data_IF_092231385185
#
_entry.id   IF_092231385185
#
_cell.length_a   1.000
_cell.length_b   1.000
_cell.length_c   1.000
_cell.angle_alpha   90.00
_cell.angle_beta   90.00
_cell.angle_gamma   90.00
#
_symmetry.space_group_name_H-M   'P 1'
#
loop_
_entity.id
_entity.type
_entity.pdbx_description
1 polymer ?
#
# COMPACT_ATOMS: atom_id res chain seq x y z
N UNK A 1 -9.64 -21.47 -5.63
CA UNK A 1 -8.42 -20.94 -4.68
C UNK A 1 -7.38 -19.77 -5.15
N UNK A 2 -7.72 -18.63 -4.21
CA UNK A 2 -7.16 -17.59 -5.03
C UNK A 2 -5.38 -17.30 -5.59
N UNK A 3 -4.97 -16.83 -6.44
CA UNK A 3 -4.11 -17.01 -6.98
C UNK A 3 -2.20 -16.83 -6.15
N UNK A 4 -0.94 -16.33 -6.84
CA UNK A 4 -0.12 -16.88 -6.20
C UNK A 4 0.07 -14.98 -5.45
N UNK A 5 -0.60 -13.72 -6.44
CA UNK A 5 -0.35 -12.68 -6.55
C UNK A 5 -1.22 -12.33 -5.46
N UNK A 6 -2.54 -12.14 -5.08
CA UNK A 6 -3.73 -12.33 -3.84
C UNK A 6 -3.46 -12.85 -2.66
N UNK A 7 -2.65 -13.93 -2.57
CA UNK A 7 -1.98 -14.38 -1.57
C UNK A 7 -0.53 -13.29 -0.83
N UNK A 8 0.11 -12.90 -2.13
CA UNK A 8 1.20 -12.39 -1.56
C UNK A 8 0.92 -11.18 -1.19
N UNK A 9 0.10 -10.46 -1.85
CA UNK A 9 -0.33 -9.02 -1.53
C UNK A 9 -0.82 -9.07 0.14
N UNK A 10 -1.70 -10.21 0.60
CA UNK A 10 -2.10 -10.14 1.86
C UNK A 10 -1.21 -10.62 2.76
N UNK A 11 -0.17 -11.46 2.15
CA UNK A 11 1.03 -11.86 3.36
C UNK A 11 1.78 -10.29 3.47
N UNK A 12 2.17 -9.46 2.16
CA UNK A 12 2.20 -8.55 2.57
C UNK A 12 2.09 -7.50 3.62
N UNK A 13 0.55 -7.19 3.38
CA UNK A 13 -0.35 -6.38 3.98
C UNK A 13 0.06 -6.50 5.52
N UNK A 14 -0.18 -7.91 5.80
CA UNK A 14 0.00 -8.76 7.50
C UNK A 14 1.11 -8.67 7.53
N UNK A 15 2.28 -8.54 7.22
CA UNK A 15 3.52 -8.44 7.65
C UNK A 15 4.29 -7.10 8.05
N UNK A 16 3.46 -6.10 7.61
CA UNK A 16 3.77 -4.63 8.32
C UNK A 16 3.62 -4.56 9.58
N UNK A 17 4.91 -3.93 10.47
CA UNK A 17 4.67 -3.49 11.43
C UNK A 17 3.77 -2.38 11.88
N UNK A 18 3.11 -2.72 13.15
CA UNK A 18 2.17 -1.74 14.10
C UNK A 18 2.58 -0.83 14.09
N UNK A 19 3.39 -0.29 14.55
CA UNK A 19 4.80 0.74 14.47
C UNK A 19 4.68 1.84 12.64
N UNK A 20 4.45 0.99 11.79
CA UNK A 20 4.54 1.97 10.52
C UNK A 20 3.12 2.10 9.91
N UNK A 21 2.33 1.63 10.55
CA UNK A 21 0.69 2.17 10.43
C UNK A 21 0.20 3.19 11.02
N UNK A 22 1.08 3.81 12.19
CA UNK A 22 0.10 5.15 12.62
C UNK A 22 1.15 5.90 12.94
N UNK A 23 1.21 6.93 13.24
CA UNK A 23 2.02 8.47 13.74
C UNK A 23 2.73 9.05 12.12
N UNK A 24 2.24 8.83 11.19
CA UNK A 24 2.76 9.17 9.95
C UNK A 24 3.05 10.75 10.23
N UNK A 25 4.15 11.01 10.29
CA UNK A 25 4.78 12.06 9.84
C UNK A 25 5.18 12.64 8.94
N UNK A 26 4.88 13.33 8.25
CA UNK A 26 5.25 14.19 7.08
C UNK A 26 5.29 15.50 6.65
N UNK A 27 5.99 16.32 6.60
CA UNK A 27 6.00 17.98 5.90
C UNK A 27 5.85 17.75 4.17
N UNK A 28 6.38 16.93 3.70
CA UNK A 28 5.74 16.57 2.57
C UNK A 28 5.56 14.93 1.99
N UNK A 29 3.91 15.04 1.85
CA UNK A 29 3.01 14.01 1.89
C UNK A 29 3.72 12.55 0.92
N UNK A 30 4.64 12.49 0.37
CA UNK A 30 5.09 11.34 -0.36
C UNK A 30 6.81 10.54 -0.07
N UNK A 31 6.91 9.40 0.57
CA UNK A 31 7.33 8.89 1.15
C UNK A 31 7.27 7.59 0.98
N UNK A 32 8.49 6.51 1.01
CA UNK A 32 7.70 4.77 1.30
C UNK A 32 8.29 4.60 3.28
N UNK A 33 6.47 3.75 3.54
CA UNK A 33 6.69 3.66 4.48
C UNK A 33 7.28 2.33 5.08
N UNK A 34 6.99 1.43 4.28
CA UNK A 34 7.36 -0.31 4.26
C UNK A 34 8.14 -0.80 3.14
N UNK A 35 8.84 -1.76 2.67
CA UNK A 35 8.91 -2.37 1.60
C UNK A 35 9.49 -3.45 1.93
N UNK A 36 9.81 -4.99 1.36
CA UNK A 36 10.01 -6.02 1.09
C UNK A 36 10.60 -6.23 -0.57
N UNK A 37 10.88 -7.24 -1.13
CA UNK A 37 11.78 -7.53 -2.44
C UNK A 37 10.22 -6.94 -3.33
N UNK A 38 9.29 -7.83 -3.19
CA UNK A 38 8.23 -7.78 -4.13
C UNK A 38 7.09 -6.15 -3.91
N UNK A 39 6.95 -5.31 -2.98
CA UNK A 39 6.25 -4.39 -2.91
C UNK A 39 7.33 -3.40 -1.80
N UNK A 40 6.06 -2.32 -1.54
CA UNK A 40 6.62 -1.17 -0.70
C UNK A 40 4.78 -0.31 -0.73
N UNK A 41 4.72 -0.46 0.39
CA UNK A 41 3.77 0.81 1.17
C UNK A 41 3.96 1.85 1.02
N UNK A 42 3.66 2.71 0.06
CA UNK A 42 3.91 4.44 0.00
C UNK A 42 2.99 5.46 0.70
N UNK A 43 3.16 6.39 1.13
CA UNK A 43 1.93 7.29 1.44
C UNK A 43 2.08 8.44 -0.10
N UNK A 44 0.77 8.64 -1.00
CA UNK A 44 0.93 9.01 -2.15
C UNK A 44 0.36 10.43 -2.20
N UNK A 45 0.53 11.26 -0.77
CA UNK A 45 -0.14 12.61 -0.93
C UNK A 45 -1.79 12.37 0.19
N UNK A 46 -2.03 13.86 0.26
CA UNK A 46 -3.09 14.06 1.18
C UNK A 46 -4.47 14.44 0.35
N UNK A 47 -5.91 13.82 0.68
CA UNK A 47 -6.57 14.17 -0.45
C UNK A 47 -6.86 15.87 -0.01
N UNK A 48 -7.74 15.87 -1.38
CA UNK A 48 -8.30 17.45 -0.93
C UNK A 48 -9.42 17.99 -0.08
N UNK A 49 -10.21 16.98 0.33
CA UNK A 49 -11.24 16.75 0.80
C UNK A 49 -11.16 17.14 2.46
N UNK A 50 -12.52 17.40 2.70
CA UNK A 50 -12.08 17.91 4.56
C UNK A 50 -12.91 17.03 5.04
N UNK A 51 -12.02 16.52 6.36
CA UNK A 51 -10.74 16.60 6.40
C UNK A 51 -9.94 15.68 5.42
N UNK A 52 -8.92 16.09 5.11
CA UNK A 52 -8.06 15.58 4.30
C UNK A 52 -7.50 13.61 4.88
N UNK A 53 -7.15 13.24 4.37
CA UNK A 53 -6.67 11.80 4.63
C UNK A 53 -5.85 11.06 3.72
N UNK A 54 -4.62 10.50 4.45
CA UNK A 54 -4.02 10.19 3.93
C UNK A 54 -4.23 8.74 2.44
N UNK A 55 -3.43 9.25 1.43
CA UNK A 55 -3.15 7.81 0.20
C UNK A 55 -2.57 7.25 0.52
N UNK A 56 -2.68 5.52 0.95
CA UNK A 56 -2.01 4.79 1.15
C UNK A 56 -2.17 3.84 0.10
N UNK A 57 -0.66 3.40 -0.02
CA UNK A 57 -1.05 2.31 -1.78
C UNK A 57 0.28 1.23 -1.62
N UNK A 58 -0.22 0.14 -1.00
CA UNK A 58 0.92 -1.04 -1.20
C UNK A 58 0.91 -0.92 -3.50
N UNK A 59 2.08 -1.06 -3.86
CA UNK A 59 2.83 -1.00 -5.06
C UNK A 59 3.52 -2.06 -4.96
N UNK A 60 3.73 -2.49 -6.25
CA UNK A 60 5.03 -3.60 -7.19
C UNK A 60 6.01 -3.15 -7.45
N UNK A 61 7.04 -3.32 -6.53
CA UNK A 61 8.53 -3.69 -7.16
C UNK A 61 8.69 -3.74 -8.42
N UNK A 62 9.60 -2.84 -8.83
CA UNK A 62 10.40 -2.96 -10.23
C UNK A 62 10.90 -4.79 -10.48
N UNK A 63 11.51 -4.79 -9.44
CA UNK A 63 12.35 -6.32 -9.14
C UNK A 63 11.48 -7.31 -8.73
N UNK A 64 10.05 -7.39 -8.30
CA UNK A 64 9.37 -7.98 -7.89
C UNK A 64 9.84 -9.95 -8.39
N UNK A 65 9.56 -10.72 -7.46
CA UNK A 65 10.02 -12.10 -8.05
C UNK A 65 8.89 -12.97 -8.34
N UNK A 66 7.29 -11.56 -8.44
CA UNK A 66 6.19 -12.64 -8.48
C UNK A 66 5.75 -12.23 -10.17
N UNK A 67 5.69 -13.38 -10.77
CA UNK A 67 5.76 -13.51 -12.50
C UNK A 67 4.72 -13.20 -12.84
N UNK A 68 3.54 -12.85 -12.27
CA UNK A 68 2.22 -12.33 -12.46
C UNK A 68 2.25 -10.98 -12.41
N UNK A 69 2.83 -10.77 -11.36
CA UNK A 69 2.58 -9.01 -11.00
C UNK A 69 3.50 -7.93 -12.05
N UNK A 70 4.88 -9.02 -12.16
CA UNK A 70 6.20 -8.67 -13.38
C UNK A 70 5.39 -8.48 -14.48
N UNK A 71 4.50 -9.07 -15.28
CA UNK A 71 4.39 -9.58 -16.24
C UNK A 71 3.11 -8.08 -16.16
N UNK A 72 2.06 -8.32 -15.45
CA UNK A 72 1.20 -6.44 -15.21
C UNK A 72 1.81 -5.26 -15.63
N UNK A 73 3.11 -5.67 -14.98
CA UNK A 73 3.84 -4.08 -14.86
C UNK A 73 4.56 -3.92 -16.48
N UNK A 74 4.42 -5.13 -17.25
CA UNK A 74 5.41 -4.95 -18.52
C UNK A 74 4.01 -4.15 -19.37
N UNK A 75 2.89 -5.38 -19.22
CA UNK A 75 2.05 -4.73 -20.06
C UNK A 75 1.08 -3.67 -19.93
N UNK A 76 1.29 -3.22 -18.94
CA UNK A 76 0.55 -1.81 -18.49
C UNK A 76 1.65 -0.33 -19.02
N UNK A 77 3.18 -0.86 -18.63
CA UNK A 77 4.31 0.33 -19.22
C UNK A 77 4.32 0.61 -17.76
N UNK A 78 3.76 0.66 -16.68
CA UNK A 78 3.82 1.52 -15.78
C UNK A 78 4.89 1.15 -14.87
N UNK A 79 5.75 2.70 -14.47
CA UNK A 79 6.90 2.42 -13.36
C UNK A 79 6.63 1.83 -12.49
N UNK A 80 4.98 2.11 -11.97
CA UNK A 80 4.27 2.17 -10.49
C UNK A 80 2.68 1.70 -10.23
N UNK A 81 2.74 0.02 -10.07
CA UNK A 81 1.31 -0.80 -10.64
C UNK A 81 1.11 -0.75 -8.62
N UNK A 82 -0.34 0.45 -8.12
CA UNK A 82 -0.61 -0.22 -7.25
C UNK A 82 -1.40 -1.00 -7.23
N UNK A 83 -0.95 -1.74 -5.76
CA UNK A 83 -2.54 -3.58 -5.75
C UNK A 83 -3.08 -3.13 -4.70
N UNK A 84 -3.52 -2.57 -3.88
CA UNK A 84 -4.09 -1.60 -2.70
C UNK A 84 -4.06 -0.60 -2.51
N UNK A 85 -5.04 0.35 -1.86
CA UNK A 85 -5.49 1.41 -1.80
C UNK A 85 -6.12 1.89 -0.44
N UNK A 86 -5.76 2.92 0.00
CA UNK A 86 -6.63 2.82 2.03
C UNK A 86 -6.04 4.38 1.64
N UNK A 87 -7.65 5.07 2.25
CA UNK A 87 -7.80 6.53 2.72
C UNK A 87 -7.50 6.36 4.05
N UNK A 88 -6.75 7.28 4.50
CA UNK A 88 -6.31 6.96 6.22
C UNK A 88 -6.89 8.27 6.60
N UNK A 89 -7.40 8.72 7.95
CA UNK A 89 -7.33 10.03 8.77
C UNK A 89 -5.85 10.60 8.64
N UNK A 90 -5.82 12.13 8.76
CA UNK A 90 -4.80 12.45 8.91
C UNK A 90 -4.42 13.00 10.60
N UNK A 91 -5.67 12.63 11.37
CA UNK A 91 -5.83 12.84 12.95
C UNK A 91 -5.05 11.57 13.83
N UNK A 92 -4.83 10.63 12.99
CA UNK A 92 -4.37 9.78 13.73
C UNK A 92 -5.16 9.21 14.36
N UNK A 93 -6.31 9.17 14.20
CA UNK A 93 -7.44 8.05 15.00
C UNK A 93 -7.91 6.91 14.74
N UNK A 94 -7.03 6.26 13.72
CA UNK A 94 -6.98 5.01 12.91
C UNK A 94 -6.13 4.37 13.99
N UNK A 95 -6.12 3.14 14.36
CA UNK A 95 -5.14 1.93 15.12
C UNK A 95 -4.94 1.49 13.61
N UNK A 96 -3.66 0.72 13.97
CA UNK A 96 -2.77 0.01 13.00
C UNK A 96 -3.88 -1.37 12.02
N UNK A 97 -4.36 -2.01 13.29
CA UNK A 97 -5.43 -3.12 12.66
C UNK A 97 -6.31 -1.95 11.97
N UNK A 98 -6.69 -1.12 11.82
CA UNK A 98 -7.93 -0.64 11.23
C UNK A 98 -7.42 -0.38 10.17
N UNK A 99 -6.16 0.65 9.82
CA UNK A 99 -5.57 0.60 8.63
C UNK A 99 -5.08 -0.54 7.20
N UNK A 100 -4.39 -1.42 8.29
CA UNK A 100 -4.15 -3.03 8.03
C UNK A 100 -5.65 -3.36 7.29
N UNK A 101 -6.80 -3.54 8.10
CA UNK A 101 -7.80 -3.65 7.41
C UNK A 101 -8.60 -2.61 6.30
N UNK A 102 -8.36 -1.87 6.12
CA UNK A 102 -8.81 -0.84 5.12
C UNK A 102 -7.67 -1.40 4.09
N UNK A 103 -6.58 -1.36 4.51
CA UNK A 103 -5.45 -1.98 2.92
C UNK A 103 -5.92 -2.92 2.56
N UNK A 104 -6.34 -4.39 3.21
CA UNK A 104 -6.96 -5.78 2.94
C UNK A 104 -8.20 -5.32 1.84
N UNK A 105 -9.13 -4.49 2.49
CA UNK A 105 -10.09 -4.35 1.91
C UNK A 105 -10.48 -3.72 0.39
N UNK A 106 -8.90 -2.92 0.55
CA UNK A 106 -8.70 -1.65 -1.18
C UNK A 106 -7.87 -3.11 -1.65
N UNK A 107 -7.58 -3.87 -1.81
CA UNK A 107 -6.68 -4.92 -2.69
C UNK A 107 -7.40 -4.67 -3.82
N UNK A 108 -6.72 -5.14 -5.25
CA UNK A 108 -7.80 -4.63 -6.26
C UNK A 108 -7.77 -6.14 -7.47
N UNK A 109 -7.15 -7.29 -6.06
CA UNK A 109 -6.98 -8.35 -6.72
C UNK A 109 -7.36 -9.78 -5.63
#
# INVERSE_FOLDING_TARGET
>A
MPGKAPMAIRAFIESIPDAKLVGFADPNPTYTIYTNVDFRLDLQNKTSTKPPKYNLQVQVNRHSTISTLKNMKQKTGKTSTSVAKALVPTDGSWSAARVRAALLAGRMF
#
